data_IF_574906913968
#
_entry.id   IF_574906913968
#
_cell.length_a   1.000
_cell.length_b   1.000
_cell.length_c   1.000
_cell.angle_alpha   90.00
_cell.angle_beta   90.00
_cell.angle_gamma   90.00
#
_symmetry.space_group_name_H-M   'P 1'
#
loop_
_entity.id
_entity.type
_entity.pdbx_description
1 polymer ?
#
# COMPACT_ATOMS: atom_id res chain seq x y z
N UNK A 1 2.39 31.88 1.35
CA UNK A 1 2.89 31.22 -0.44
C UNK A 1 2.13 30.60 -1.15
N UNK A 2 1.36 30.46 -2.04
CA UNK A 2 1.09 29.57 -2.44
C UNK A 2 1.44 27.92 -3.21
N UNK A 3 1.15 26.97 -2.20
CA UNK A 3 1.69 25.66 -3.21
C UNK A 3 1.12 25.35 -4.40
N UNK A 4 0.97 25.99 -5.03
CA UNK A 4 0.77 25.47 -6.92
C UNK A 4 1.35 24.38 -6.90
N UNK A 5 1.32 23.59 -7.37
CA UNK A 5 1.11 21.98 -8.04
C UNK A 5 2.02 22.59 -9.50
N UNK A 6 3.17 22.81 -9.58
CA UNK A 6 3.73 22.66 -11.08
C UNK A 6 3.60 21.81 -12.15
N UNK A 7 3.11 20.65 -11.67
CA UNK A 7 2.34 19.71 -12.56
C UNK A 7 0.95 19.42 -11.60
N UNK A 8 -0.10 18.79 -12.46
CA UNK A 8 -1.42 18.87 -12.15
C UNK A 8 -1.58 17.54 -11.90
N UNK A 9 -1.19 16.76 -10.64
CA UNK A 9 -1.12 16.12 -10.02
C UNK A 9 -2.45 16.18 -9.21
N UNK A 10 -3.51 15.51 -8.85
CA UNK A 10 -4.23 15.02 -8.18
C UNK A 10 -3.52 14.47 -7.43
N UNK A 11 -4.05 14.76 -5.81
CA UNK A 11 -3.40 13.67 -4.44
C UNK A 11 -4.28 12.30 -4.60
N UNK A 12 -4.97 12.29 -5.30
CA UNK A 12 -5.84 10.70 -5.66
C UNK A 12 -4.70 9.82 -6.42
N UNK A 13 -4.17 10.70 -7.42
CA UNK A 13 -3.06 10.14 -8.55
C UNK A 13 -1.59 9.59 -7.68
N UNK A 14 -1.44 10.18 -6.31
CA UNK A 14 -0.41 10.05 -5.50
C UNK A 14 -1.04 8.85 -4.22
N UNK A 15 -2.38 8.95 -4.34
CA UNK A 15 -2.71 7.51 -3.45
C UNK A 15 -2.31 6.82 -4.29
N UNK A 16 -2.95 6.36 -5.60
CA UNK A 16 -2.75 5.35 -6.59
C UNK A 16 -1.60 5.04 -7.10
N UNK A 17 -0.78 5.87 -6.95
CA UNK A 17 0.89 5.97 -7.25
C UNK A 17 1.39 5.10 -6.02
N UNK A 18 1.05 5.58 -4.58
CA UNK A 18 1.54 4.44 -3.75
C UNK A 18 1.01 2.70 -3.66
N UNK A 19 -0.69 2.56 -4.33
CA UNK A 19 -1.47 1.11 -4.45
C UNK A 19 -0.19 0.09 -5.17
N UNK A 20 0.04 1.34 -6.64
CA UNK A 20 0.74 0.32 -7.12
C UNK A 20 2.26 -0.16 -7.14
N UNK A 21 3.13 1.37 -6.29
CA UNK A 21 4.19 0.66 -5.87
C UNK A 21 4.50 -0.19 -4.51
N UNK A 22 3.47 -0.36 -3.58
CA UNK A 22 3.38 -1.38 -3.05
C UNK A 22 2.78 -2.78 -3.43
N UNK A 23 2.05 -3.11 -4.50
CA UNK A 23 1.91 -4.63 -5.17
C UNK A 23 3.54 -4.53 -5.73
N UNK A 24 4.01 -3.73 -6.85
CA UNK A 24 5.28 -4.02 -7.39
C UNK A 24 6.06 -4.53 -6.29
N UNK A 25 5.90 -4.15 -5.75
CA UNK A 25 7.25 -4.43 -3.82
C UNK A 25 6.30 -5.59 -3.45
N UNK A 26 5.52 -6.03 -3.46
CA UNK A 26 4.76 -6.92 -2.96
C UNK A 26 5.32 -8.34 -3.87
N UNK A 27 5.20 -7.97 -5.63
CA UNK A 27 5.68 -8.64 -6.41
C UNK A 27 7.04 -9.13 -6.48
N UNK A 28 8.07 -7.94 -6.39
CA UNK A 28 9.37 -8.49 -5.95
C UNK A 28 9.78 -8.96 -4.61
N UNK A 29 9.39 -9.09 -3.63
CA UNK A 29 9.63 -9.58 -2.96
C UNK A 29 9.63 -11.18 -2.65
N UNK A 30 9.17 -11.82 -3.38
CA UNK A 30 8.39 -13.41 -4.02
C UNK A 30 9.41 -13.70 -5.15
N UNK A 31 9.88 -12.35 -5.64
CA UNK A 31 11.31 -13.24 -7.47
C UNK A 31 12.61 -13.35 -6.19
N UNK A 32 12.93 -14.13 -7.26
CA UNK A 32 14.61 -14.58 -6.73
C UNK A 32 15.74 -14.30 -7.32
N UNK A 33 16.85 -13.78 -7.11
CA UNK A 33 17.83 -13.23 -7.77
C UNK A 33 18.35 -13.59 -8.98
N UNK A 34 17.60 -14.93 -9.39
CA UNK A 34 18.17 -15.14 -10.88
C UNK A 34 16.63 -14.90 -11.78
N UNK A 35 15.42 -14.78 -11.30
CA UNK A 35 14.08 -14.13 -12.23
C UNK A 35 14.60 -12.96 -12.78
N UNK A 36 13.96 -13.47 -14.55
CA UNK A 36 14.43 -12.28 -15.49
C UNK A 36 13.49 -11.03 -15.13
N UNK A 37 14.47 -9.89 -15.20
CA UNK A 37 14.16 -8.21 -14.93
C UNK A 37 13.21 -7.86 -15.86
N UNK A 38 12.99 -8.64 -16.98
CA UNK A 38 12.06 -8.65 -17.81
C UNK A 38 10.85 -9.52 -18.01
N UNK A 39 9.61 -8.99 -17.56
CA UNK A 39 8.82 -9.84 -17.37
C UNK A 39 7.80 -9.68 -18.38
N UNK A 40 7.11 -10.99 -18.81
CA UNK A 40 5.90 -10.67 -19.77
C UNK A 40 5.10 -9.97 -19.26
N UNK A 41 4.31 -8.94 -19.77
CA UNK A 41 3.23 -8.00 -19.62
C UNK A 41 2.21 -9.00 -19.12
N UNK A 42 1.49 -10.19 -19.51
CA UNK A 42 0.35 -10.82 -18.93
C UNK A 42 1.01 -11.63 -17.39
N UNK A 43 2.11 -12.02 -17.81
CA UNK A 43 2.32 -12.22 -15.71
C UNK A 43 2.74 -11.31 -15.18
N UNK A 44 2.47 -10.17 -15.63
CA UNK A 44 2.91 -9.06 -14.39
C UNK A 44 1.39 -8.82 -14.14
N UNK A 45 0.65 -8.83 -15.29
CA UNK A 45 -0.91 -8.72 -14.42
C UNK A 45 -1.12 -10.08 -13.65
N UNK A 46 -1.04 -10.79 -14.47
CA UNK A 46 -1.51 -12.18 -13.09
C UNK A 46 -1.02 -11.81 -11.87
N UNK A 47 0.18 -11.25 -11.25
CA UNK A 47 0.97 -11.23 -10.34
C UNK A 47 0.05 -9.95 -9.48
N UNK A 48 -0.13 -9.22 -10.60
CA UNK A 48 -0.70 -7.69 -9.80
C UNK A 48 -2.09 -8.24 -9.52
N UNK A 49 -2.57 -8.79 -10.21
CA UNK A 49 -4.17 -9.14 -9.49
C UNK A 49 -4.55 -10.31 -8.52
N UNK A 50 -3.01 -11.53 -8.45
CA UNK A 50 -2.82 -11.79 -7.51
C UNK A 50 -2.58 -11.50 -5.78
N UNK A 51 -1.76 -10.41 -5.69
CA UNK A 51 -1.30 -9.31 -4.70
C UNK A 51 -2.70 -8.66 -4.59
N UNK A 52 -3.04 -7.99 -5.54
CA UNK A 52 -4.28 -6.83 -5.08
C UNK A 52 -5.90 -7.78 -4.19
N UNK A 53 -5.61 -9.09 -5.27
CA UNK A 53 -6.64 -9.97 -4.09
C UNK A 53 -6.14 -10.67 -2.69
N UNK A 54 -4.89 -10.64 -2.35
CA UNK A 54 -4.48 -10.98 -1.10
C UNK A 54 -4.61 -9.66 -0.02
N UNK A 55 -4.36 -8.68 -0.29
CA UNK A 55 -4.56 -7.47 -0.07
C UNK A 55 -5.87 -7.13 0.68
N UNK A 56 -6.93 -7.18 -0.25
CA UNK A 56 -8.19 -7.24 -0.19
C UNK A 56 -8.76 -8.32 0.83
N UNK A 57 -8.45 -9.31 0.56
CA UNK A 57 -8.59 -10.82 1.77
C UNK A 57 -8.45 -10.17 3.09
N UNK A 58 -7.16 -9.85 3.14
CA UNK A 58 -6.34 -9.57 4.23
C UNK A 58 -6.90 -8.00 5.08
N UNK A 59 -7.56 -7.02 4.14
CA UNK A 59 -8.54 -6.01 4.60
C UNK A 59 -9.71 -6.57 4.74
N UNK A 60 -10.56 -7.18 4.33
CA UNK A 60 -11.64 -7.84 5.00
C UNK A 60 -11.51 -8.38 6.00
N UNK A 61 -10.41 -9.19 6.32
CA UNK A 61 -10.23 -10.23 7.73
C UNK A 61 -10.04 -8.47 8.48
N UNK A 62 -9.38 -8.04 8.64
CA UNK A 62 -9.28 -6.66 9.21
C UNK A 62 -10.31 -5.95 9.89
N UNK A 63 -10.74 -5.35 8.79
CA UNK A 63 -12.60 -4.93 9.10
C UNK A 63 -13.37 -5.23 9.38
N UNK A 64 -13.55 -6.58 9.41
CA UNK A 64 -14.54 -7.62 10.54
C UNK A 64 -13.66 -7.83 11.99
N UNK A 65 -12.40 -7.97 12.27
CA UNK A 65 -12.08 -8.00 13.40
C UNK A 65 -12.14 -6.55 14.12
N UNK A 66 -11.49 -5.39 13.39
CA UNK A 66 -11.74 -3.99 14.15
C UNK A 66 -12.82 -3.22 13.74
N UNK A 67 -13.98 -3.33 12.92
CA UNK A 67 -14.60 -2.67 12.52
C UNK A 67 -14.35 -1.78 11.19
N UNK A 68 -15.30 -0.81 11.01
CA UNK A 68 -14.93 0.09 9.97
C UNK A 68 -15.01 1.55 10.43
N UNK A 69 -13.79 1.28 11.49
CA UNK A 69 -13.53 2.66 12.34
C UNK A 69 -12.31 3.75 11.33
N UNK A 70 -12.29 3.18 10.46
CA UNK A 70 -11.12 3.41 9.15
C UNK A 70 -12.20 4.76 8.59
N UNK A 71 -13.50 4.56 8.19
CA UNK A 71 -14.48 5.44 7.75
C UNK A 71 -14.73 7.27 8.16
N UNK A 72 -13.95 6.92 9.64
CA UNK A 72 -14.41 8.27 10.48
C UNK A 72 -13.07 8.88 10.05
N UNK A 73 -11.99 8.44 9.75
CA UNK A 73 -10.44 9.21 9.56
C UNK A 73 -10.41 10.54 8.64
N UNK A 74 -9.78 11.30 8.89
CA UNK A 74 -9.46 11.97 8.32
C UNK A 74 -8.33 11.65 6.96
N UNK A 75 -8.21 12.27 5.95
CA UNK A 75 -7.74 11.49 4.75
C UNK A 75 -5.94 11.63 5.22
N UNK A 76 -5.62 12.62 5.56
CA UNK A 76 -4.25 12.91 6.98
C UNK A 76 -3.77 12.13 7.50
N UNK A 77 -4.55 11.64 8.22
CA UNK A 77 -4.54 9.77 9.17
C UNK A 77 -4.21 8.79 8.25
N UNK A 78 -4.59 8.61 6.75
CA UNK A 78 -3.66 7.43 6.44
C UNK A 78 -2.62 8.11 5.76
N UNK A 79 -2.07 9.27 5.50
CA UNK A 79 -0.75 9.66 5.40
C UNK A 79 0.48 9.37 6.48
N UNK A 80 -0.21 9.50 7.63
CA UNK A 80 0.72 9.38 9.03
C UNK A 80 0.94 7.95 9.32
N UNK A 81 -0.24 6.80 8.71
CA UNK A 81 -0.23 5.47 8.72
C UNK A 81 0.85 4.93 7.73
N UNK A 82 0.81 5.68 6.67
CA UNK A 82 1.68 5.08 5.35
C UNK A 82 2.87 5.57 5.84
N UNK A 83 3.49 7.04 6.50
CA UNK A 83 4.64 7.13 6.43
C UNK A 83 5.18 6.26 7.54
N UNK A 84 4.60 5.90 8.88
CA UNK A 84 5.23 5.04 10.06
C UNK A 84 5.46 3.79 9.34
N UNK A 85 4.41 3.06 8.71
CA UNK A 85 5.05 1.70 7.69
C UNK A 85 6.13 1.97 6.59
N UNK A 86 6.87 2.90 6.02
CA UNK A 86 7.75 3.52 5.21
C UNK A 86 8.93 3.25 6.15
N UNK A 87 8.78 4.58 7.61
CA UNK A 87 9.97 4.70 8.59
C UNK A 87 9.82 3.25 9.08
N UNK A 88 9.11 2.26 9.29
CA UNK A 88 9.33 0.81 10.01
C UNK A 88 9.92 -0.16 8.62
N UNK A 89 9.62 -0.21 7.68
CA UNK A 89 10.31 -0.86 6.31
C UNK A 89 11.49 -0.74 6.72
N UNK A 90 12.02 0.56 6.01
CA UNK A 90 13.23 1.47 6.45
C UNK A 90 14.45 0.25 7.37
N UNK A 91 13.75 0.66 8.76
CA UNK A 91 14.19 0.23 10.22
C UNK A 91 14.39 -1.39 9.73
N UNK A 92 13.55 -2.26 9.27
CA UNK A 92 13.70 -3.49 8.99
C UNK A 92 15.09 -3.96 8.28
N UNK A 93 14.83 -3.11 6.64
CA UNK A 93 16.21 -3.05 5.93
C UNK A 93 17.09 -2.92 6.58
N UNK A 94 17.33 -1.97 7.21
CA UNK A 94 18.36 -1.49 7.81
C UNK A 94 19.51 -2.34 8.89
N UNK A 95 18.64 -3.06 9.21
CA UNK A 95 18.83 -4.59 9.99
C UNK A 95 19.45 -5.84 9.76
N UNK A 96 19.18 -5.76 8.12
CA UNK A 96 19.41 -6.94 7.55
C UNK A 96 18.29 -7.71 7.70
N UNK A 97 17.02 -7.54 7.54
CA UNK A 97 15.63 -8.26 7.92
C UNK A 97 15.38 -9.27 9.23
N UNK A 98 16.62 -8.79 9.98
CA UNK A 98 16.27 -9.30 11.11
C UNK A 98 14.87 -8.25 12.09
N UNK A 99 14.12 -9.10 12.43
CA UNK A 99 13.02 -8.91 13.12
C UNK A 99 13.35 -9.80 14.36
N UNK A 100 13.18 -8.77 15.69
CA UNK A 100 12.82 -9.75 17.35
C UNK A 100 11.73 -10.62 16.91
N UNK A 101 10.30 -10.19 15.95
CA UNK A 101 9.11 -11.14 16.63
C UNK A 101 8.46 -10.54 15.28
N UNK A 102 7.88 -10.99 14.53
CA UNK A 102 6.78 -11.44 13.61
C UNK A 102 5.96 -10.51 12.72
N UNK A 103 6.65 -9.38 11.97
CA UNK A 103 6.41 -8.29 11.09
C UNK A 103 7.26 -8.11 10.11
N UNK A 104 6.94 -8.88 8.77
CA UNK A 104 7.49 -8.79 7.67
C UNK A 104 7.38 -7.49 6.52
N UNK A 105 8.44 -7.32 5.93
CA UNK A 105 8.22 -6.08 5.31
C UNK A 105 6.69 -6.12 4.38
N UNK A 106 6.45 -7.41 3.59
CA UNK A 106 4.98 -7.59 2.84
C UNK A 106 4.16 -7.64 3.61
N UNK A 107 3.68 -7.42 5.39
CA UNK A 107 2.89 -7.02 5.69
C UNK A 107 2.74 -5.66 5.96
N UNK A 108 3.72 -4.68 5.54
CA UNK A 108 3.98 -3.55 5.78
C UNK A 108 3.64 -2.51 4.73
N UNK A 109 3.77 -3.19 3.08
CA UNK A 109 3.27 -3.03 2.19
C UNK A 109 2.02 -2.78 2.05
N UNK A 110 1.22 -4.04 2.21
CA UNK A 110 -0.08 -4.59 2.73
C UNK A 110 -0.45 -3.31 3.34
N UNK A 111 -0.20 -2.87 4.33
CA UNK A 111 -1.23 -1.82 5.01
C UNK A 111 -0.80 -0.92 4.20
N UNK A 112 0.09 -0.25 4.05
CA UNK A 112 0.47 0.63 3.19
C UNK A 112 -0.63 1.38 1.96
N UNK A 113 -0.82 0.06 1.45
CA UNK A 113 -1.90 -0.43 0.45
C UNK A 113 -3.47 -0.02 0.71
N UNK A 114 -3.52 -0.78 1.67
CA UNK A 114 -4.64 -0.63 2.28
C UNK A 114 -5.47 0.87 2.73
N UNK A 115 -4.15 1.10 3.30
CA UNK A 115 -4.56 3.10 3.96
C UNK A 115 -4.62 4.07 2.25
N UNK A 116 -3.75 3.44 1.36
CA UNK A 116 -4.10 4.08 0.41
C UNK A 116 -5.60 4.54 -0.52
N UNK A 117 -5.90 3.25 -0.12
CA UNK A 117 -7.41 2.85 -0.95
C UNK A 117 -8.23 3.48 0.05
N UNK A 118 -8.13 3.46 1.40
CA UNK A 118 -9.34 3.57 2.52
C UNK A 118 -9.27 5.78 2.23
N UNK A 119 -7.91 5.95 1.95
CA UNK A 119 -7.90 7.70 1.54
C UNK A 119 -8.24 8.01 0.15
N UNK A 120 -8.62 7.18 -1.01
CA UNK A 120 -9.22 7.45 -2.06
C UNK A 120 -10.77 6.91 -1.66
N UNK A 121 -11.29 6.22 -1.58
CA UNK A 121 -12.17 5.79 -0.80
C UNK A 121 -12.81 7.27 -0.19
N UNK A 122 -12.33 7.87 1.06
CA UNK A 122 -12.60 8.86 1.42
C UNK A 122 -12.89 10.21 0.86
N UNK A 123 -11.92 10.60 -0.55
CA UNK A 123 -11.93 11.72 -1.21
C UNK A 123 -12.87 11.43 -2.04
N UNK A 124 -13.13 10.14 -2.50
CA UNK A 124 -13.95 10.18 -3.70
C UNK A 124 -15.53 9.74 -2.62
N UNK A 125 -15.87 10.44 -2.25
CA UNK A 125 -17.10 10.14 -1.15
C UNK A 125 -18.25 8.86 -1.46
N UNK A 126 -17.46 8.09 -1.52
CA UNK A 126 -18.13 6.54 -1.61
C UNK A 126 -19.11 6.48 -0.72
N UNK A 127 -19.53 7.04 0.62
CA UNK A 127 -20.33 6.73 1.56
C UNK A 127 -21.22 8.12 1.57
N UNK A 128 -21.21 8.67 0.77
CA UNK A 128 -21.93 9.96 1.25
C UNK A 128 -23.60 9.54 0.02
N UNK A 129 -23.97 8.10 -0.32
CA UNK A 129 -25.46 8.08 -0.21
C UNK A 129 -26.59 8.53 0.47
#
# INVERSE_FOLDING_TARGET
DKKENKVGESIESEFIGIVNYCIIALIQLELKDDDDMEMNPNTVLKLYDLKANMCKELMATKNHDYGEAWRDMRVSTYTDLILMKILRTKQIEDKGGKTLISEGIDANFSDMLNYAIFALIRINNFYNS
#
